data_IF_979220771538
#
_entry.id   IF_979220771538
#
_cell.length_a   1.000
_cell.length_b   1.000
_cell.length_c   1.000
_cell.angle_alpha   90.00
_cell.angle_beta   90.00
_cell.angle_gamma   90.00
#
_symmetry.space_group_name_H-M   'P 1'
#
loop_
_entity.id
_entity.type
_entity.pdbx_description
1 polymer ?
#
# COMPACT_ATOMS: atom_id res chain seq x y z
N UNK A 1 18.28 -71.97 28.56
CA UNK A 1 17.68 -72.20 27.33
C UNK A 1 16.41 -71.36 27.51
N UNK A 2 16.38 -71.04 26.19
CA UNK A 2 15.24 -70.13 25.50
C UNK A 2 14.53 -68.75 26.56
N UNK A 3 15.10 -67.60 26.63
CA UNK A 3 15.30 -67.21 25.16
C UNK A 3 13.76 -66.62 24.21
N UNK A 4 12.68 -65.91 24.22
CA UNK A 4 12.24 -65.42 23.42
C UNK A 4 11.78 -63.74 23.37
N UNK A 5 12.16 -62.86 22.80
CA UNK A 5 11.77 -61.51 22.43
C UNK A 5 11.17 -61.43 21.09
N UNK A 6 10.00 -60.59 21.28
CA UNK A 6 9.51 -60.19 19.85
C UNK A 6 10.32 -58.79 19.81
N UNK A 7 11.60 -58.94 18.40
CA UNK A 7 11.62 -57.62 17.94
C UNK A 7 10.37 -56.78 17.19
N UNK A 8 10.23 -55.59 17.40
CA UNK A 8 10.30 -54.83 16.11
C UNK A 8 10.02 -53.31 16.11
N UNK A 9 11.32 -52.64 15.73
CA UNK A 9 11.28 -51.22 15.05
C UNK A 9 10.68 -50.11 15.83
N UNK A 10 11.37 -49.16 16.70
CA UNK A 10 12.26 -47.85 16.66
C UNK A 10 10.98 -47.44 15.58
N UNK A 11 11.11 -46.12 15.33
CA UNK A 11 10.75 -44.54 14.90
C UNK A 11 10.28 -43.71 15.37
N UNK A 12 11.37 -42.90 15.88
CA UNK A 12 11.60 -41.63 15.93
C UNK A 12 10.90 -41.02 15.20
N UNK A 13 9.45 -40.06 15.55
CA UNK A 13 9.18 -39.09 14.68
C UNK A 13 9.01 -37.97 16.17
N UNK A 14 10.20 -37.06 16.29
CA UNK A 14 10.37 -36.01 16.39
C UNK A 14 9.37 -35.02 15.05
N UNK A 15 7.96 -35.19 15.22
CA UNK A 15 7.15 -33.97 14.99
C UNK A 15 7.95 -32.49 15.34
N UNK A 16 8.71 -31.95 14.78
CA UNK A 16 8.90 -30.72 14.53
C UNK A 16 8.43 -30.21 13.74
N UNK A 17 7.17 -30.05 13.80
CA UNK A 17 6.50 -28.85 13.01
C UNK A 17 6.13 -27.66 13.80
N UNK A 18 7.23 -26.88 13.31
CA UNK A 18 7.81 -25.60 13.24
C UNK A 18 5.67 -24.73 13.31
N UNK A 19 5.58 -23.93 14.16
CA UNK A 19 4.52 -23.32 13.92
C UNK A 19 4.42 -22.51 12.66
N UNK A 20 2.72 -22.96 12.49
CA UNK A 20 2.33 -22.50 11.31
C UNK A 20 2.81 -21.24 10.78
N UNK A 21 4.14 -20.53 9.56
CA UNK A 21 3.60 -19.22 9.09
C UNK A 21 2.24 -18.82 8.97
N UNK A 22 1.53 -18.49 9.96
CA UNK A 22 0.27 -17.37 9.79
C UNK A 22 0.69 -15.91 9.68
N UNK A 23 0.34 -15.64 8.00
CA UNK A 23 0.52 -14.84 7.42
C UNK A 23 1.45 -13.66 6.96
N UNK A 24 2.56 -14.25 6.68
CA UNK A 24 3.92 -13.43 6.70
C UNK A 24 3.34 -12.36 5.54
N UNK A 25 2.43 -12.45 4.62
CA UNK A 25 1.89 -11.60 3.85
C UNK A 25 0.76 -10.90 3.86
N UNK A 26 0.59 -9.67 3.64
CA UNK A 26 -0.13 -8.62 3.57
C UNK A 26 -0.66 -8.16 2.46
N UNK A 27 -1.97 -8.07 2.07
CA UNK A 27 -2.49 -7.29 0.91
C UNK A 27 -3.53 -5.98 1.11
N UNK A 28 -3.11 -4.65 0.81
CA UNK A 28 -3.99 -3.43 0.93
C UNK A 28 -3.92 -2.85 -0.45
N UNK A 29 -4.88 -2.01 0.15
CA UNK A 29 -5.34 -1.28 -1.25
C UNK A 29 -4.46 0.76 -1.12
N UNK A 30 -4.24 0.86 -2.41
CA UNK A 30 -3.18 2.31 -2.00
C UNK A 30 -3.99 2.85 -3.41
N UNK A 31 -4.38 3.97 -3.22
CA UNK A 31 -5.11 4.98 -4.23
C UNK A 31 -3.66 6.14 -4.63
N UNK A 32 -3.17 6.63 -5.90
CA UNK A 32 -2.46 7.40 -5.81
C UNK A 32 -3.26 9.21 -5.48
N UNK A 33 -2.42 10.32 -5.18
CA UNK A 33 -2.61 10.84 -5.12
C UNK A 33 -3.69 11.67 -6.17
N UNK A 34 -4.72 12.63 -6.48
CA UNK A 34 -5.06 13.72 -7.26
C UNK A 34 -4.14 14.78 -7.60
N UNK A 35 -3.63 14.73 -8.63
CA UNK A 35 -2.72 16.10 -9.56
C UNK A 35 -3.89 16.80 -9.94
N UNK A 36 -5.18 16.77 -10.79
CA UNK A 36 -5.54 17.43 -11.28
C UNK A 36 -7.03 17.32 -11.61
N UNK A 37 -8.01 17.98 -11.26
CA UNK A 37 -9.61 17.79 -11.98
C UNK A 37 -9.73 18.76 -12.74
N UNK A 38 -10.60 18.28 -13.71
CA UNK A 38 -11.43 18.94 -14.95
C UNK A 38 -12.80 19.02 -14.56
N UNK A 39 -13.42 20.04 -14.42
CA UNK A 39 -15.22 20.25 -14.27
C UNK A 39 -15.51 20.89 -15.41
N UNK A 40 -16.98 20.33 -15.78
CA UNK A 40 -17.58 21.11 -16.74
C UNK A 40 -19.42 21.34 -16.44
N UNK A 41 -19.29 22.84 -16.11
CA UNK A 41 -20.74 22.79 -15.56
C UNK A 41 -20.69 21.80 -14.54
N UNK A 42 -21.77 21.03 -13.80
CA UNK A 42 -22.14 20.63 -12.62
C UNK A 42 -21.71 18.87 -12.16
N UNK A 43 -20.55 18.46 -13.49
CA UNK A 43 -19.77 17.25 -13.62
C UNK A 43 -18.38 17.59 -13.76
N UNK A 44 -17.67 16.42 -12.45
CA UNK A 44 -16.70 16.54 -12.74
C UNK A 44 -16.15 15.19 -14.11
N UNK A 45 -15.44 15.85 -15.23
CA UNK A 45 -15.10 14.79 -16.86
C UNK A 45 -13.97 13.94 -16.80
N UNK A 46 -12.83 14.78 -15.68
CA UNK A 46 -11.83 14.10 -15.49
C UNK A 46 -10.69 14.41 -14.22
N UNK A 47 -10.77 13.22 -13.86
CA UNK A 47 -8.88 12.79 -12.73
C UNK A 47 -8.01 12.48 -13.19
N UNK A 48 -7.12 13.50 -13.20
CA UNK A 48 -5.42 13.05 -13.15
C UNK A 48 -4.81 12.72 -11.39
N UNK A 49 -4.68 11.54 -11.80
CA UNK A 49 -3.78 10.69 -10.64
C UNK A 49 -2.21 10.78 -11.01
N UNK A 50 -1.55 11.35 -9.89
CA UNK A 50 -0.21 10.99 -9.65
C UNK A 50 0.10 9.28 -9.91
N UNK A 51 1.50 9.00 -10.43
CA UNK A 51 1.76 7.25 -10.16
C UNK A 51 0.97 6.56 -10.51
N UNK A 52 -0.18 6.92 -11.37
CA UNK A 52 -1.22 6.05 -12.17
C UNK A 52 -1.11 4.49 -12.71
N UNK A 53 0.30 4.34 -12.96
CA UNK A 53 0.70 3.26 -13.87
C UNK A 53 1.61 2.35 -12.64
N UNK A 54 1.39 1.05 -13.19
CA UNK A 54 1.85 0.34 -12.13
C UNK A 54 3.55 0.06 -11.98
N UNK A 55 4.41 0.75 -12.94
CA UNK A 55 5.47 0.66 -12.80
C UNK A 55 6.16 1.59 -12.38
N UNK A 56 5.31 2.80 -12.10
CA UNK A 56 6.00 4.27 -11.71
C UNK A 56 5.56 3.90 -10.11
N UNK A 57 4.65 3.23 -9.95
CA UNK A 57 4.59 2.91 -8.49
C UNK A 57 5.41 1.82 -7.88
N UNK A 58 6.05 1.36 -8.28
CA UNK A 58 6.73 -0.35 -8.04
C UNK A 58 8.05 0.80 -8.09
N UNK A 59 8.90 1.52 -8.83
CA UNK A 59 9.65 2.20 -8.26
C UNK A 59 9.61 3.28 -7.89
N UNK A 60 8.27 3.93 -7.76
CA UNK A 60 8.23 5.06 -6.56
C UNK A 60 8.74 4.28 -5.04
N UNK A 61 7.94 3.30 -4.65
CA UNK A 61 7.87 2.77 -3.39
C UNK A 61 9.45 1.79 -2.92
N UNK A 62 10.29 0.91 -4.25
CA UNK A 62 11.47 0.97 -3.82
C UNK A 62 12.57 2.06 -3.84
N UNK A 63 12.32 3.20 -4.55
CA UNK A 63 12.75 4.74 -3.76
C UNK A 63 12.82 4.93 -2.27
N UNK A 64 11.14 4.79 -2.23
CA UNK A 64 11.42 4.60 -0.91
C UNK A 64 11.53 4.41 0.52
N UNK A 65 12.00 2.55 0.14
CA UNK A 65 12.29 1.54 0.71
C UNK A 65 13.59 1.76 0.89
N UNK A 66 14.40 2.25 -0.44
CA UNK A 66 15.34 2.84 -0.60
C UNK A 66 15.94 4.07 0.72
N UNK A 67 15.26 5.02 0.60
CA UNK A 67 15.21 6.28 1.36
C UNK A 67 15.28 5.55 3.12
N UNK A 68 14.30 4.96 3.41
CA UNK A 68 14.16 4.21 4.88
C UNK A 68 15.57 3.72 5.03
N UNK A 69 16.38 2.85 4.39
CA UNK A 69 17.09 1.72 4.44
C UNK A 69 18.52 3.56 4.56
N UNK A 70 18.39 4.45 4.22
CA UNK A 70 19.40 5.80 4.38
C UNK A 70 19.17 5.85 5.94
N UNK A 71 17.80 6.08 6.46
CA UNK A 71 17.82 6.75 7.28
C UNK A 71 18.06 5.86 8.76
N UNK A 72 17.58 4.35 8.40
CA UNK A 72 18.18 3.29 9.53
C UNK A 72 19.84 3.49 9.46
N UNK A 73 20.34 3.24 8.58
CA UNK A 73 22.18 3.65 9.00
C UNK A 73 22.66 4.97 9.37
N UNK A 74 21.92 5.76 9.43
CA UNK A 74 21.83 7.46 10.08
C UNK A 74 21.82 6.95 11.43
N UNK A 75 20.96 5.96 12.24
CA UNK A 75 20.30 5.63 13.76
C UNK A 75 18.96 6.66 13.48
N UNK A 76 18.23 7.21 12.69
CA UNK A 76 16.81 7.70 12.87
C UNK A 76 15.52 7.16 13.51
N UNK A 77 15.38 5.60 13.09
CA UNK A 77 14.49 4.47 13.83
C UNK A 77 15.29 4.63 15.10
N UNK A 78 15.53 4.82 16.23
CA UNK A 78 16.59 4.26 16.95
C UNK A 78 15.56 3.40 18.21
N UNK A 79 14.61 2.96 17.91
CA UNK A 79 13.55 2.52 19.00
C UNK A 79 12.69 1.15 18.44
N UNK A 80 12.64 1.26 16.73
CA UNK A 80 11.66 0.22 16.19
C UNK A 80 12.22 0.39 15.03
N UNK A 81 12.02 -0.57 13.88
CA UNK A 81 12.06 -1.19 12.63
C UNK A 81 10.59 -0.23 11.79
N UNK A 82 10.75 0.39 10.94
CA UNK A 82 9.63 0.74 9.95
C UNK A 82 8.63 -0.11 9.45
N UNK A 83 7.18 0.18 10.18
CA UNK A 83 6.22 -0.44 9.30
C UNK A 83 5.93 0.04 7.81
N UNK A 84 5.81 -1.22 7.14
CA UNK A 84 5.43 -0.70 6.00
C UNK A 84 4.30 -0.13 5.54
N UNK A 85 3.73 0.09 6.16
CA UNK A 85 2.17 0.83 5.71
C UNK A 85 2.16 2.04 6.19
N UNK A 86 2.72 2.51 7.97
CA UNK A 86 2.68 3.61 7.99
C UNK A 86 3.91 4.49 7.89
N UNK A 87 5.41 3.57 7.31
CA UNK A 87 6.17 4.65 7.05
C UNK A 87 6.85 4.54 5.60
N UNK A 88 6.59 3.52 4.53
CA UNK A 88 7.10 3.61 3.49
C UNK A 88 5.35 3.94 2.66
N UNK A 89 4.00 3.30 2.78
CA UNK A 89 3.31 3.69 1.93
C UNK A 89 2.73 5.34 2.31
N UNK A 90 2.24 5.09 3.41
CA UNK A 90 1.79 6.87 3.96
C UNK A 90 1.91 7.48 4.31
N UNK A 91 3.57 7.48 4.90
CA UNK A 91 4.50 8.62 5.40
C UNK A 91 5.61 9.35 3.97
N UNK A 92 6.21 8.09 3.14
CA UNK A 92 7.25 8.42 2.38
C UNK A 92 6.71 8.76 0.38
N UNK A 93 5.56 7.84 0.58
CA UNK A 93 4.93 7.76 -0.93
C UNK A 93 3.28 8.74 -1.31
N UNK A 94 3.50 9.47 -2.39
CA UNK A 94 2.10 9.91 -2.84
C UNK A 94 0.76 8.65 -2.36
N UNK A 95 0.86 7.85 -1.58
CA UNK A 95 0.01 7.04 -2.40
C UNK A 95 -1.30 6.60 -0.44
N UNK A 96 -2.29 6.92 -0.44
CA UNK A 96 -3.35 6.95 0.45
C UNK A 96 -3.87 5.52 0.45
N UNK A 97 -4.67 4.83 1.62
CA UNK A 97 -5.04 3.96 1.77
C UNK A 97 -6.56 3.68 1.65
N UNK A 98 -7.43 4.97 1.34
CA UNK A 98 -8.10 4.93 1.42
C UNK A 98 -9.04 6.53 0.34
N UNK A 99 -9.62 6.27 -0.89
CA UNK A 99 -10.04 6.76 -1.61
C UNK A 99 -10.60 8.24 -1.14
N UNK A 100 -11.22 8.18 -0.10
CA UNK A 100 -11.64 9.10 1.21
C UNK A 100 -10.63 9.93 1.50
N UNK A 101 -9.40 9.10 1.73
CA UNK A 101 -7.86 10.35 2.38
C UNK A 101 -7.54 11.04 1.38
N UNK A 102 -7.16 10.24 -0.21
CA UNK A 102 -7.14 10.96 -1.60
C UNK A 102 -8.00 12.44 -1.52
N UNK A 103 -9.17 12.22 -1.37
CA UNK A 103 -10.01 13.60 -1.71
C UNK A 103 -10.16 14.50 -0.73
N UNK A 104 -9.04 14.07 0.59
CA UNK A 104 -8.74 15.09 1.60
C UNK A 104 -7.17 15.23 1.65
N UNK A 105 -6.26 15.07 0.82
CA UNK A 105 -5.23 15.05 0.37
C UNK A 105 -4.87 16.84 0.39
N UNK A 106 -3.62 17.03 1.67
CA UNK A 106 -3.97 18.62 1.81
C UNK A 106 -2.41 19.57 0.05
N UNK A 107 -1.83 18.00 -0.53
CA UNK A 107 -0.97 18.09 -0.99
C UNK A 107 -1.46 19.49 -3.03
N UNK A 108 -0.47 20.13 -3.34
CA UNK A 108 -1.06 20.86 -4.47
C UNK A 108 -1.76 19.99 -5.75
N UNK A 109 -2.91 19.96 -5.82
CA UNK A 109 -3.83 20.03 -7.03
C UNK A 109 -4.66 20.94 -8.09
N UNK A 110 -4.24 20.73 -9.12
CA UNK A 110 -4.84 21.86 -10.11
C UNK A 110 -6.73 21.68 -10.29
N UNK A 111 -6.88 22.69 -10.14
CA UNK A 111 -8.50 22.35 -10.37
C UNK A 111 -9.11 23.17 -11.34
N UNK A 112 -9.40 23.00 -12.29
CA UNK A 112 -9.77 23.43 -13.62
C UNK A 112 -11.34 24.02 -13.89
N UNK A 113 -11.95 24.63 -14.36
CA UNK A 113 -13.37 24.95 -14.38
C UNK A 113 -14.36 24.78 -12.91
N UNK A 114 -13.65 25.25 -12.10
CA UNK A 114 -14.49 25.56 -10.61
C UNK A 114 -13.56 26.80 -9.91
N UNK A 115 -13.57 28.00 -10.15
CA UNK A 115 -12.53 28.80 -9.53
C UNK A 115 -12.27 29.45 -8.24
N UNK A 116 -13.47 28.53 -7.44
CA UNK A 116 -13.68 28.71 -5.73
C UNK A 116 -12.74 27.94 -5.09
N UNK A 117 -12.37 26.49 -5.81
CA UNK A 117 -11.57 25.66 -5.08
C UNK A 117 -10.11 25.51 -5.24
N UNK A 118 -9.23 25.35 -4.74
CA UNK A 118 -7.74 24.67 -4.71
C UNK A 118 -8.05 22.92 -4.18
N UNK A 119 -8.46 22.65 -3.87
CA UNK A 119 -8.83 21.08 -3.45
C UNK A 119 -9.63 20.56 -3.99
N UNK A 120 -9.90 19.11 -3.92
CA UNK A 120 -11.18 18.29 -4.15
C UNK A 120 -11.72 18.23 -3.13
N UNK A 121 -11.57 18.18 -1.55
CA UNK A 121 -12.58 18.16 -0.21
C UNK A 121 -13.53 19.32 -0.61
N UNK A 122 -12.62 20.36 -0.66
CA UNK A 122 -13.37 21.66 -1.18
C UNK A 122 -14.46 22.04 -1.90
N UNK A 123 -14.62 21.26 -3.03
CA UNK A 123 -16.09 20.85 -4.08
C UNK A 123 -17.36 20.49 -3.32
N UNK A 124 -18.31 20.90 -4.12
CA UNK A 124 -19.43 20.12 -3.58
C UNK A 124 -19.53 18.69 -3.55
N UNK A 125 -20.36 18.13 -2.48
CA UNK A 125 -20.68 16.83 -2.25
C UNK A 125 -20.78 16.21 -3.32
N UNK A 126 -21.51 16.07 -4.31
CA UNK A 126 -21.80 15.80 -5.53
C UNK A 126 -20.73 15.58 -6.22
N UNK A 127 -20.08 16.43 -6.37
CA UNK A 127 -18.38 16.16 -6.87
C UNK A 127 -17.49 15.64 -6.80
N UNK A 128 -17.39 15.36 -5.48
CA UNK A 128 -16.05 14.73 -4.37
C UNK A 128 -16.35 13.38 -4.50
N UNK A 129 -17.92 12.83 -4.80
CA UNK A 129 -18.34 11.35 -4.98
C UNK A 129 -18.03 11.17 -6.92
N UNK A 130 -18.40 12.16 -7.64
CA UNK A 130 -18.18 11.63 -9.03
C UNK A 130 -16.49 11.56 -8.89
N UNK A 131 -15.38 12.06 -8.15
CA UNK A 131 -14.24 12.78 -8.28
C UNK A 131 -13.55 10.76 -7.89
N UNK A 132 -14.35 10.34 -6.65
CA UNK A 132 -14.44 9.20 -5.86
C UNK A 132 -14.20 8.51 -6.50
N UNK A 133 -15.22 8.21 -7.48
CA UNK A 133 -15.91 6.77 -8.55
C UNK A 133 -14.54 7.30 -9.78
N UNK A 134 -13.77 7.33 -9.84
CA UNK A 134 -13.10 8.18 -11.19
C UNK A 134 -11.58 7.82 -10.75
N UNK A 135 -11.66 7.86 -9.17
CA UNK A 135 -10.15 7.21 -8.62
C UNK A 135 -9.68 5.78 -8.96
N UNK A 136 -8.77 5.65 -9.72
CA UNK A 136 -7.78 4.32 -10.15
C UNK A 136 -6.53 4.09 -8.69
N UNK A 137 -6.65 2.36 -8.18
CA UNK A 137 -6.02 2.31 -7.02
C UNK A 137 -5.25 0.86 -7.41
N UNK A 138 -4.38 0.41 -6.93
CA UNK A 138 -3.71 -0.27 -6.77
C UNK A 138 -4.03 -1.50 -5.59
N UNK A 139 -3.57 -2.92 -5.93
CA UNK A 139 -3.36 -3.84 -4.73
C UNK A 139 -1.91 -4.15 -4.24
N UNK A 140 -1.55 -3.55 -2.95
CA UNK A 140 0.00 -3.20 -2.68
C UNK A 140 -0.23 -5.11 -2.19
N UNK A 141 0.95 -6.07 -2.71
CA UNK A 141 0.82 -7.36 -1.37
C UNK A 141 2.13 -7.28 -0.94
N UNK A 142 2.71 -7.22 0.33
CA UNK A 142 3.70 -7.35 0.55
C UNK A 142 4.23 -7.98 1.85
N UNK A 143 5.46 -8.80 2.52
CA UNK A 143 6.05 -9.88 3.25
C UNK A 143 6.01 -8.99 4.45
N UNK A 144 5.24 -8.98 5.82
CA UNK A 144 5.76 -8.03 7.13
C UNK A 144 6.92 -8.42 7.51
N UNK A 145 7.06 -9.86 7.01
CA UNK A 145 7.77 -10.12 8.01
C UNK A 145 9.99 -9.84 7.24
N UNK A 146 10.01 -9.28 5.57
CA UNK A 146 10.48 -9.48 4.76
C UNK A 146 9.70 -7.73 3.81
N UNK A 147 9.41 -6.81 4.35
CA UNK A 147 8.42 -5.72 4.26
C UNK A 147 9.08 -5.06 3.00
N UNK A 148 10.28 -5.54 2.50
CA UNK A 148 11.01 -4.66 1.02
C UNK A 148 10.59 -5.50 -0.03
N UNK A 149 10.16 -6.55 0.08
CA UNK A 149 9.64 -7.92 -1.16
C UNK A 149 7.93 -7.50 -0.86
N UNK A 150 7.39 -6.76 -1.67
CA UNK A 150 6.52 -6.79 -2.36
C UNK A 150 6.12 -6.49 -3.84
N UNK A 151 4.35 -6.79 -4.43
CA UNK A 151 4.43 -6.75 -5.41
C UNK A 151 2.64 -5.53 -5.57
N UNK A 152 3.02 -5.03 -7.19
CA UNK A 152 1.73 -4.00 -7.02
C UNK A 152 0.96 -4.51 -8.13
N UNK A 153 -0.34 -4.58 -8.52
CA UNK A 153 -1.59 -5.02 -9.50
C UNK A 153 -2.59 -4.14 -9.33
N UNK A 154 -3.13 -3.48 -10.55
CA UNK A 154 -4.29 -2.65 -10.48
C UNK A 154 -5.40 -3.33 -9.94
N UNK A 155 -6.41 -2.51 -9.30
CA UNK A 155 -7.42 -3.01 -8.81
C UNK A 155 -8.96 -2.77 -9.86
N UNK A 156 -8.97 -4.14 -10.46
CA UNK A 156 -10.10 -4.36 -11.73
C UNK A 156 -11.15 -3.03 -11.38
N UNK A 157 -11.47 -2.16 -12.23
CA UNK A 157 -12.39 -1.34 -12.53
C UNK A 157 -13.75 -1.79 -12.84
#
# INVERSE_FOLDING_TARGET
MNMELPWYLLVCVTSNTKLESIMSIEKIKAFPEITSVVIEGDDVVSVTQGYYDVDKVIAHIQTCIEMVRRYDKMGYYNLAKPEFVNEVITTFTNLELSKKDVIRANNFMEIKGFKECNRVWQLPDEMKVQASQMLQGFYVTYDTENWEDFSVEPIDS
#
